data_IF_857792091787
#
_entry.id   IF_857792091787
#
_cell.length_a   1.000
_cell.length_b   1.000
_cell.length_c   1.000
_cell.angle_alpha   90.00
_cell.angle_beta   90.00
_cell.angle_gamma   90.00
#
_symmetry.space_group_name_H-M   'P 1'
#
loop_
_entity.id
_entity.type
_entity.pdbx_description
1 polymer ?
#
# COMPACT_ATOMS: atom_id res chain seq x y z
N UNK A 1 -34.35 -70.65 40.39
CA UNK A 1 -35.26 -70.38 40.36
C UNK A 1 -36.38 -69.82 39.97
N UNK A 2 -37.13 -70.45 39.19
CA UNK A 2 -37.97 -69.64 38.46
C UNK A 2 -37.41 -68.61 37.00
N UNK A 3 -37.42 -68.98 36.14
CA UNK A 3 -38.38 -68.39 34.82
C UNK A 3 -39.85 -68.76 34.79
N UNK A 4 -40.89 -67.89 34.65
CA UNK A 4 -40.79 -67.69 32.85
C UNK A 4 -41.91 -66.69 32.45
N UNK A 5 -41.79 -66.14 30.88
CA UNK A 5 -42.36 -66.65 29.79
C UNK A 5 -42.99 -66.15 29.28
N UNK A 6 -42.30 -65.51 28.06
CA UNK A 6 -43.47 -65.88 27.05
C UNK A 6 -44.54 -64.49 26.74
N UNK A 7 -44.43 -63.55 25.44
CA UNK A 7 -45.96 -63.40 24.60
C UNK A 7 -45.17 -62.86 23.12
N UNK A 8 -45.23 -63.78 22.30
CA UNK A 8 -44.81 -63.00 20.76
C UNK A 8 -46.24 -61.98 20.59
N UNK A 9 -46.11 -60.90 19.68
CA UNK A 9 -46.97 -60.95 18.90
C UNK A 9 -46.05 -60.08 17.71
N UNK A 10 -45.69 -60.49 16.69
CA UNK A 10 -45.48 -59.96 15.22
C UNK A 10 -47.11 -59.23 14.55
N UNK A 11 -47.03 -59.09 13.27
CA UNK A 11 -45.95 -58.28 12.36
C UNK A 11 -46.91 -56.86 12.06
N UNK A 12 -45.76 -55.98 10.62
CA UNK A 12 -46.38 -55.76 9.49
C UNK A 12 -46.46 -54.27 10.12
N UNK A 13 -45.68 -53.02 9.39
CA UNK A 13 -45.83 -52.34 8.38
C UNK A 13 -44.38 -50.70 8.84
N UNK A 14 -43.58 -51.22 7.75
CA UNK A 14 -42.39 -50.39 7.97
C UNK A 14 -41.60 -50.95 6.37
N UNK A 15 -42.43 -50.51 5.31
CA UNK A 15 -41.28 -50.78 3.96
C UNK A 15 -41.93 -49.16 3.38
N UNK A 16 -42.09 -48.20 3.88
CA UNK A 16 -42.14 -47.10 2.75
C UNK A 16 -41.12 -45.47 3.59
N UNK A 17 -39.52 -45.70 3.92
CA UNK A 17 -39.23 -44.59 4.78
C UNK A 17 -37.42 -44.51 4.37
N UNK A 18 -37.39 -45.46 3.74
CA UNK A 18 -35.98 -45.46 3.06
C UNK A 18 -35.31 -44.35 1.77
N UNK A 19 -36.59 -44.75 1.17
CA UNK A 19 -36.30 -44.20 -0.78
C UNK A 19 -36.21 -42.27 -0.49
N UNK A 20 -36.66 -41.37 0.91
CA UNK A 20 -36.76 -40.38 0.61
C UNK A 20 -35.56 -39.62 1.23
N UNK A 21 -34.36 -40.16 1.95
CA UNK A 21 -33.67 -39.56 2.43
C UNK A 21 -32.25 -39.92 1.65
N UNK A 22 -32.32 -40.40 0.03
CA UNK A 22 -31.20 -40.82 -0.61
C UNK A 22 -31.12 -39.14 -1.49
N UNK A 23 -32.16 -38.53 -1.65
CA UNK A 23 -32.05 -37.36 -2.36
C UNK A 23 -32.10 -36.45 -1.96
N UNK A 24 -31.40 -35.99 -0.72
CA UNK A 24 -31.70 -35.06 0.10
C UNK A 24 -29.54 -34.69 0.29
N UNK A 25 -29.40 -35.79 0.48
CA UNK A 25 -27.82 -35.80 0.42
C UNK A 25 -26.92 -34.92 -1.14
N UNK A 26 -27.24 -35.45 -2.12
CA UNK A 26 -26.80 -35.13 -3.23
C UNK A 26 -27.23 -33.68 -3.78
N UNK A 27 -27.74 -32.86 -3.59
CA UNK A 27 -28.43 -31.94 -3.78
C UNK A 27 -27.59 -30.82 -2.86
N UNK A 28 -26.94 -31.39 -1.87
CA UNK A 28 -26.31 -30.18 -0.94
C UNK A 28 -24.52 -30.04 -1.08
N UNK A 29 -24.24 -30.48 -2.45
CA UNK A 29 -22.77 -31.20 -3.01
C UNK A 29 -22.35 -30.19 -4.31
N UNK A 30 -23.31 -29.40 -4.51
CA UNK A 30 -23.48 -28.62 -6.28
C UNK A 30 -23.47 -26.76 -5.54
N UNK A 31 -23.55 -26.39 -4.57
CA UNK A 31 -23.52 -24.90 -4.52
C UNK A 31 -23.04 -24.75 -3.29
N UNK A 32 -21.49 -24.71 -3.68
CA UNK A 32 -20.82 -23.63 -2.59
C UNK A 32 -19.36 -23.08 -3.09
N UNK A 33 -19.40 -23.42 -4.35
CA UNK A 33 -18.35 -22.15 -4.94
C UNK A 33 -18.74 -21.31 -5.90
N UNK A 34 -19.59 -20.71 -5.47
CA UNK A 34 -20.07 -18.95 -5.50
C UNK A 34 -19.36 -17.98 -4.73
N UNK A 35 -18.38 -17.42 -5.32
CA UNK A 35 -17.94 -16.13 -4.98
C UNK A 35 -17.56 -15.76 -3.69
N UNK A 36 -16.70 -16.39 -3.08
CA UNK A 36 -16.13 -14.73 -2.20
C UNK A 36 -15.20 -14.30 -3.19
N UNK A 37 -16.10 -13.18 -3.83
CA UNK A 37 -15.68 -11.65 -3.84
C UNK A 37 -14.69 -11.67 -3.21
N UNK A 38 -13.63 -11.29 -2.85
CA UNK A 38 -12.88 -10.34 -2.14
C UNK A 38 -13.32 -9.03 -2.62
N UNK A 39 -14.41 -8.82 -1.82
CA UNK A 39 -14.65 -6.97 -1.46
C UNK A 39 -13.81 -6.35 -0.88
N UNK A 40 -12.85 -6.64 -1.59
CA UNK A 40 -11.54 -5.26 -1.81
C UNK A 40 -12.95 -4.07 -0.97
N UNK A 41 -11.89 -3.40 -0.17
CA UNK A 41 -12.84 -2.58 0.87
C UNK A 41 -12.33 -0.88 -0.29
N UNK A 42 -13.50 -0.78 -1.29
CA UNK A 42 -13.49 0.40 -2.02
C UNK A 42 -12.48 1.48 -0.89
N UNK A 43 -11.25 1.54 -1.87
CA UNK A 43 -10.49 3.08 -0.69
C UNK A 43 -11.72 3.87 -0.94
N UNK A 44 -12.71 4.43 -0.14
CA UNK A 44 -13.57 5.15 0.42
C UNK A 44 -12.92 6.19 0.18
N UNK A 45 -13.30 7.58 -0.31
CA UNK A 45 -13.41 8.58 -0.64
C UNK A 45 -13.25 9.27 0.44
N UNK A 46 -12.60 8.88 1.39
CA UNK A 46 -12.85 9.18 3.43
C UNK A 46 -12.04 10.64 3.00
N UNK A 47 -12.10 11.74 3.91
CA UNK A 47 -11.60 13.07 3.87
C UNK A 47 -10.63 12.86 4.28
N UNK A 48 -9.14 12.98 3.18
CA UNK A 48 -7.83 12.63 3.54
C UNK A 48 -7.67 13.53 5.05
N UNK A 49 -6.72 12.59 5.48
CA UNK A 49 -6.23 13.63 7.56
C UNK A 49 -5.62 14.87 6.97
N UNK A 50 -4.77 15.47 5.93
CA UNK A 50 -4.52 16.52 5.46
C UNK A 50 -4.60 16.71 4.18
N UNK A 51 -6.16 17.84 4.08
CA UNK A 51 -6.84 17.42 2.41
C UNK A 51 -5.95 18.04 1.31
N UNK A 52 -5.77 17.71 0.23
CA UNK A 52 -5.49 17.83 -1.15
C UNK A 52 -5.86 19.36 -1.55
N UNK A 53 -5.33 19.93 -2.01
CA UNK A 53 -6.06 21.12 -3.03
C UNK A 53 -7.24 21.01 -4.02
N UNK A 54 -8.32 21.58 -3.85
CA UNK A 54 -8.89 21.46 -5.40
C UNK A 54 -8.18 21.97 -6.72
N UNK A 55 -9.12 20.97 -7.71
CA UNK A 55 -8.34 21.80 -8.85
C UNK A 55 -8.70 23.47 -9.40
N UNK A 56 -7.93 24.05 -9.67
CA UNK A 56 -7.93 25.47 -10.36
C UNK A 56 -9.14 25.29 -11.70
N UNK A 57 -9.24 24.23 -12.76
CA UNK A 57 -9.61 24.03 -13.45
C UNK A 57 -11.72 24.19 -13.23
N UNK A 58 -12.06 23.51 -12.09
CA UNK A 58 -12.68 23.82 -11.35
C UNK A 58 -13.44 24.77 -10.99
N UNK A 59 -12.89 25.68 -10.06
CA UNK A 59 -13.17 26.47 -9.69
C UNK A 59 -13.06 27.87 -10.70
N UNK A 60 -12.86 27.71 -12.92
CA UNK A 60 -13.56 28.69 -13.68
C UNK A 60 -14.74 28.34 -14.14
N UNK A 61 -15.23 26.80 -13.66
CA UNK A 61 -16.83 26.98 -14.02
C UNK A 61 -16.57 26.39 -16.13
N UNK A 62 -15.88 25.55 -16.17
CA UNK A 62 -15.57 24.13 -17.25
C UNK A 62 -15.76 22.89 -17.23
N UNK A 63 -16.98 22.09 -18.12
CA UNK A 63 -16.53 21.20 -18.54
C UNK A 63 -15.45 20.55 -19.07
N UNK A 64 -14.86 21.56 -20.14
CA UNK A 64 -13.38 21.39 -20.70
C UNK A 64 -12.19 21.03 -20.01
N UNK A 65 -12.16 21.52 -18.77
CA UNK A 65 -10.47 21.58 -18.00
C UNK A 65 -10.62 20.88 -16.86
N UNK A 66 -11.57 19.49 -16.61
CA UNK A 66 -11.24 18.37 -16.00
C UNK A 66 -9.76 18.04 -16.30
N UNK A 67 -8.51 18.18 -15.38
CA UNK A 67 -7.30 17.68 -15.30
C UNK A 67 -7.25 15.68 -16.05
N UNK A 68 -6.51 16.12 -16.95
CA UNK A 68 -6.04 14.97 -17.56
C UNK A 68 -5.59 13.89 -16.99
N UNK A 69 -5.42 12.27 -17.05
CA UNK A 69 -4.68 11.68 -16.32
C UNK A 69 -3.51 11.61 -16.20
N UNK A 70 -3.03 11.67 -14.88
CA UNK A 70 -1.53 12.10 -14.36
C UNK A 70 -0.76 11.52 -15.22
N UNK A 71 0.66 12.47 -15.42
CA UNK A 71 1.69 12.14 -16.31
C UNK A 71 2.74 11.05 -15.57
N UNK A 72 2.42 10.76 -14.06
CA UNK A 72 3.13 10.05 -12.95
C UNK A 72 2.68 10.47 -11.65
N UNK A 73 2.96 9.28 -11.22
CA UNK A 73 2.45 9.22 -9.84
C UNK A 73 3.77 8.69 -8.87
N UNK A 74 3.64 9.31 -7.61
CA UNK A 74 4.86 9.12 -6.07
C UNK A 74 3.81 8.76 -5.54
N UNK A 75 4.16 7.37 -4.81
CA UNK A 75 3.28 6.82 -3.82
C UNK A 75 4.42 7.03 -2.30
N UNK A 76 4.36 7.60 -1.60
CA UNK A 76 5.24 7.63 -0.41
C UNK A 76 4.42 7.06 0.72
N UNK A 77 5.51 5.78 0.90
CA UNK A 77 4.85 4.66 1.62
C UNK A 77 5.66 4.73 2.87
N UNK A 78 4.57 5.14 3.93
CA UNK A 78 5.89 5.37 5.58
C UNK A 78 5.46 4.59 6.30
N UNK A 79 6.48 3.43 6.61
CA UNK A 79 6.22 3.17 8.05
C UNK A 79 6.33 3.34 9.10
N UNK A 80 5.47 3.24 10.14
CA UNK A 80 4.95 4.18 11.52
C UNK A 80 5.82 3.09 12.55
N UNK A 81 6.58 2.37 12.45
CA UNK A 81 6.98 1.45 12.90
C UNK A 81 8.63 1.61 13.27
N UNK A 82 9.14 2.08 12.56
CA UNK A 82 11.12 2.69 12.37
C UNK A 82 11.13 3.82 12.79
N UNK A 83 11.94 3.73 13.87
CA UNK A 83 12.50 5.53 13.94
C UNK A 83 13.55 6.27 13.11
N UNK A 84 13.09 6.76 12.00
CA UNK A 84 13.64 6.85 11.47
C UNK A 84 13.84 8.39 11.41
N UNK A 85 12.34 8.88 11.72
CA UNK A 85 12.46 10.26 12.47
C UNK A 85 13.04 10.86 13.40
N UNK A 86 13.99 9.96 14.18
CA UNK A 86 15.07 10.18 15.15
C UNK A 86 16.63 10.59 14.18
N UNK A 87 16.64 10.21 12.83
CA UNK A 87 17.64 10.52 11.85
C UNK A 87 17.24 12.21 11.45
N UNK A 88 18.28 12.98 12.19
CA UNK A 88 18.32 14.53 11.47
C UNK A 88 17.96 15.10 10.15
N UNK A 89 18.31 14.50 9.03
CA UNK A 89 18.11 14.93 7.94
C UNK A 89 17.16 14.19 7.38
N UNK A 90 16.52 12.56 7.57
CA UNK A 90 15.79 11.86 6.71
C UNK A 90 14.76 12.34 6.82
N UNK A 91 13.86 13.01 7.67
CA UNK A 91 12.65 14.05 7.61
C UNK A 91 12.65 14.87 6.44
N UNK A 92 13.44 15.37 6.63
CA UNK A 92 13.61 16.78 5.52
C UNK A 92 14.01 16.17 4.11
N UNK A 93 15.04 15.10 4.19
CA UNK A 93 15.31 14.68 2.80
C UNK A 93 13.48 13.89 1.74
N UNK A 94 12.83 13.32 2.90
CA UNK A 94 11.66 12.84 2.20
C UNK A 94 10.65 13.48 1.26
N UNK A 95 11.03 14.65 2.49
CA UNK A 95 9.84 15.95 2.17
C UNK A 95 10.12 16.65 1.00
N UNK A 96 11.66 16.92 0.75
CA UNK A 96 12.43 17.35 -0.34
C UNK A 96 11.90 16.54 -1.33
N UNK A 97 11.92 15.28 -1.51
CA UNK A 97 11.65 14.28 -2.41
C UNK A 97 10.62 14.13 -3.21
N UNK A 98 9.36 14.36 -2.28
CA UNK A 98 8.08 14.32 -2.25
C UNK A 98 7.74 15.35 -3.44
N UNK A 99 7.98 16.88 -2.63
CA UNK A 99 7.69 18.27 -2.99
C UNK A 99 8.72 18.37 -4.16
N UNK A 100 9.73 18.07 -4.59
CA UNK A 100 10.50 18.27 -6.12
C UNK A 100 9.78 17.46 -6.78
N UNK A 101 9.40 16.17 -6.82
CA UNK A 101 8.34 15.36 -7.74
C UNK A 101 7.28 16.26 -8.19
N UNK A 102 6.45 16.72 -7.13
CA UNK A 102 5.29 17.58 -8.15
C UNK A 102 5.37 18.58 -8.58
N UNK A 103 4.99 18.27 -10.13
CA UNK A 103 4.91 19.62 -10.98
C UNK A 103 3.82 19.09 -11.69
N UNK A 104 3.57 20.05 -12.71
CA UNK A 104 2.20 19.81 -13.20
C UNK A 104 2.04 18.80 -14.13
N UNK A 105 0.85 18.18 -13.89
CA UNK A 105 0.65 16.55 -14.45
C UNK A 105 0.79 15.87 -13.51
N UNK A 106 1.18 15.52 -12.52
CA UNK A 106 1.98 14.49 -11.96
C UNK A 106 1.08 14.98 -10.39
N UNK A 107 0.58 13.37 -10.22
CA UNK A 107 0.12 12.99 -8.62
C UNK A 107 1.14 12.52 -7.48
N UNK A 108 0.28 12.68 -6.26
CA UNK A 108 1.26 11.89 -5.17
C UNK A 108 0.28 11.96 -4.30
N UNK A 109 0.53 10.77 -3.73
CA UNK A 109 0.09 10.05 -2.35
C UNK A 109 0.68 9.65 -1.47
N UNK A 110 0.27 9.99 0.37
CA UNK A 110 1.50 9.87 1.04
C UNK A 110 0.27 8.67 1.74
N UNK A 111 0.77 7.66 2.26
CA UNK A 111 0.32 6.55 2.61
C UNK A 111 0.93 5.61 4.60
N UNK A 112 0.59 6.09 4.94
CA UNK A 112 1.10 5.22 6.28
C UNK A 112 0.96 3.73 6.43
N UNK A 113 1.36 3.12 7.12
CA UNK A 113 1.11 1.58 7.23
C UNK A 113 2.13 1.36 8.60
N UNK A 114 1.35 0.26 8.95
CA UNK A 114 1.95 -0.18 10.42
C UNK A 114 1.94 -1.71 10.43
N UNK A 115 2.12 -2.46 11.84
CA UNK A 115 1.87 -3.58 12.08
C UNK A 115 -0.11 -3.89 11.44
N UNK A 116 0.18 -5.27 11.29
CA UNK A 116 -1.90 -5.62 10.95
C UNK A 116 -2.11 -5.46 12.65
N UNK A 117 -3.11 -4.28 12.85
CA UNK A 117 -3.83 -4.11 13.69
C UNK A 117 -5.67 -4.26 13.09
N UNK A 118 -6.82 -5.35 13.60
CA UNK A 118 -8.12 -5.04 13.00
C UNK A 118 -8.27 -3.23 12.83
N UNK A 119 -8.59 -2.85 11.89
CA UNK A 119 -8.87 -1.47 12.02
C UNK A 119 -7.70 -0.26 11.76
N UNK A 120 -6.69 -0.95 11.72
CA UNK A 120 -4.80 0.13 11.37
C UNK A 120 -4.32 -0.73 10.33
N UNK A 121 -4.78 -0.79 8.92
CA UNK A 121 -3.96 -0.83 7.75
C UNK A 121 -3.99 0.08 7.38
N UNK A 122 -2.78 0.16 6.62
CA UNK A 122 -2.39 1.14 5.72
C UNK A 122 -3.44 2.44 5.35
N UNK A 123 -3.12 3.43 5.58
CA UNK A 123 -4.40 4.81 5.22
C UNK A 123 -4.06 5.43 4.42
N UNK A 124 -4.38 6.52 3.42
CA UNK A 124 -3.54 7.12 2.40
C UNK A 124 -4.08 8.76 3.36
N UNK A 125 -2.68 9.39 4.30
CA UNK A 125 -2.87 10.96 4.56
C UNK A 125 -3.23 12.13 4.07
N UNK A 126 -2.59 11.63 2.89
CA UNK A 126 -3.14 12.94 1.76
C UNK A 126 -2.55 12.14 0.08
N UNK A 127 -3.35 12.88 -0.73
CA UNK A 127 -3.25 12.75 -2.21
C UNK A 127 -4.33 12.98 -2.84
N UNK A 128 -3.49 13.47 -4.52
CA UNK A 128 -4.19 14.18 -5.26
C UNK A 128 -3.22 14.53 -6.52
N UNK A 129 -3.77 15.02 -7.52
CA UNK A 129 -3.07 15.21 -8.55
C UNK A 129 -2.90 17.00 -8.78
N UNK A 130 -1.61 17.07 -9.14
CA UNK A 130 -1.26 19.11 -9.43
C UNK A 130 -1.28 19.09 -10.55
N UNK A 131 -2.68 19.96 -11.06
CA UNK A 131 -2.92 20.42 -11.84
C UNK A 131 -2.21 20.49 -13.39
N UNK A 132 -2.27 20.13 -14.54
CA UNK A 132 -1.55 19.95 -15.42
C UNK A 132 -1.23 21.42 -16.11
N UNK A 133 -0.62 22.00 -16.96
CA UNK A 133 -0.43 23.22 -17.36
C UNK A 133 -1.77 23.23 -18.40
N UNK A 134 -2.37 24.58 -18.59
CA UNK A 134 -3.53 25.01 -18.97
C UNK A 134 -3.04 24.79 -21.22
N UNK A 135 -3.80 24.32 -21.75
CA UNK A 135 -3.28 24.36 -23.37
C UNK A 135 -3.87 25.52 -23.73
N UNK A 136 -3.57 26.40 -24.93
CA UNK A 136 -3.96 27.69 -25.09
C UNK A 136 -5.03 27.41 -25.51
N UNK A 137 -5.67 26.44 -26.34
CA UNK A 137 -7.38 26.40 -26.44
C UNK A 137 -8.07 26.16 -25.32
N UNK A 138 -8.09 25.75 -24.04
CA UNK A 138 -8.61 26.29 -22.74
C UNK A 138 -8.22 27.65 -22.68
N UNK A 139 -6.86 28.15 -22.42
CA UNK A 139 -6.90 29.94 -22.47
C UNK A 139 -7.85 30.49 -23.10
N UNK A 140 -7.73 30.24 -24.56
CA UNK A 140 -8.44 31.09 -25.25
C UNK A 140 -9.79 30.91 -25.71
N UNK A 141 -10.77 30.13 -25.19
CA UNK A 141 -12.06 29.55 -24.88
C UNK A 141 -12.55 30.30 -23.33
N UNK A 142 -11.69 30.43 -22.56
CA UNK A 142 -12.37 31.37 -20.87
C UNK A 142 -12.73 32.73 -21.15
N UNK A 143 -13.21 33.73 -20.38
CA UNK A 143 -13.11 34.89 -20.82
C UNK A 143 -11.97 35.61 -19.84
N UNK A 144 -11.79 36.83 -20.51
CA UNK A 144 -10.79 37.19 -19.71
C UNK A 144 -10.80 37.16 -18.07
N UNK A 145 -11.97 37.54 -17.70
CA UNK A 145 -11.81 37.75 -15.92
C UNK A 145 -11.46 36.37 -15.71
N UNK A 146 -12.03 35.05 -16.18
CA UNK A 146 -11.38 33.89 -15.46
C UNK A 146 -10.34 33.38 -15.74
N UNK A 147 -9.31 34.20 -16.78
CA UNK A 147 -8.34 33.99 -17.29
C UNK A 147 -7.11 34.50 -15.71
N UNK A 148 -7.52 35.54 -15.63
CA UNK A 148 -6.75 36.09 -14.23
C UNK A 148 -7.04 35.17 -12.88
N UNK A 149 -8.26 35.15 -13.04
CA UNK A 149 -9.02 34.01 -11.77
C UNK A 149 -7.58 32.74 -11.87
N UNK A 150 -7.83 31.94 -12.94
CA UNK A 150 -7.47 30.75 -13.14
C UNK A 150 -5.96 30.70 -12.93
N UNK A 151 -5.10 31.47 -13.46
CA UNK A 151 -3.04 31.65 -13.59
C UNK A 151 -3.25 32.02 -11.65
N UNK A 152 -3.93 32.85 -11.10
CA UNK A 152 -4.02 33.05 -9.61
C UNK A 152 -4.26 31.62 -9.15
N UNK A 153 -5.34 31.50 -8.85
CA UNK A 153 -5.55 29.74 -8.59
C UNK A 153 -4.85 28.92 -8.76
N UNK A 154 -3.96 28.55 -10.24
CA UNK A 154 -3.60 27.16 -10.38
C UNK A 154 -2.37 27.54 -9.74
N UNK A 155 -1.56 28.75 -9.83
CA UNK A 155 -0.32 29.00 -8.75
C UNK A 155 -0.27 28.81 -7.24
N UNK A 156 -1.46 28.82 -6.75
CA UNK A 156 -1.86 28.60 -5.37
C UNK A 156 -1.91 27.30 -5.47
N UNK A 157 -2.56 26.83 -5.87
CA UNK A 157 -2.63 25.38 -6.18
C UNK A 157 -1.34 24.23 -6.01
N UNK A 158 -0.54 24.97 -6.99
CA UNK A 158 0.54 24.16 -6.96
C UNK A 158 1.34 24.21 -5.11
N UNK A 159 1.61 26.07 -5.00
CA UNK A 159 1.76 25.87 -3.58
C UNK A 159 1.28 25.28 -2.27
N UNK A 160 -0.17 25.13 -2.18
CA UNK A 160 -0.67 24.21 -1.45
C UNK A 160 -0.38 23.00 -1.52
N UNK A 161 -0.36 22.49 -2.84
CA UNK A 161 -0.49 20.86 -3.02
C UNK A 161 1.09 20.23 -2.25
N UNK A 162 2.31 21.06 -2.79
CA UNK A 162 3.32 21.17 -2.41
C UNK A 162 3.53 21.13 -0.42
N UNK A 163 2.94 22.17 -0.08
CA UNK A 163 2.81 22.35 1.69
C UNK A 163 1.95 20.93 2.16
N UNK A 164 1.05 20.60 1.82
CA UNK A 164 0.09 19.88 2.30
C UNK A 164 0.68 18.26 2.09
N UNK A 165 1.54 18.11 1.21
CA UNK A 165 2.14 17.31 0.78
C UNK A 165 3.33 16.69 1.46
N UNK A 166 4.07 18.02 2.27
CA UNK A 166 5.34 18.24 3.24
C UNK A 166 4.34 18.25 4.74
N UNK A 167 3.29 18.70 5.60
CA UNK A 167 2.78 18.87 6.39
C UNK A 167 2.33 17.52 6.05
N UNK A 168 1.50 16.16 5.24
CA UNK A 168 1.26 14.99 5.59
C UNK A 168 2.09 14.26 6.06
N UNK A 169 3.63 14.32 5.18
CA UNK A 169 4.61 13.49 5.41
C UNK A 169 5.35 13.61 7.15
N UNK A 170 5.37 14.60 7.14
CA UNK A 170 5.68 15.55 9.07
C UNK A 170 5.00 15.14 10.05
N UNK A 171 3.68 14.80 9.25
CA UNK A 171 2.14 14.46 10.52
C UNK A 171 2.75 12.60 10.87
N UNK A 172 2.94 11.89 9.48
CA UNK A 172 3.46 10.51 9.93
C UNK A 172 4.65 10.51 10.54
N UNK A 173 5.53 11.07 10.30
CA UNK A 173 6.79 11.13 10.96
C UNK A 173 7.01 11.22 12.76
N UNK A 174 5.90 12.47 13.21
CA UNK A 174 5.25 12.72 14.47
C UNK A 174 4.73 11.10 14.71
N UNK A 175 4.10 10.45 14.19
CA UNK A 175 2.77 9.83 14.61
C UNK A 175 3.75 8.44 15.19
N UNK A 176 5.18 8.70 14.55
CA UNK A 176 5.98 6.73 15.25
C UNK A 176 5.81 6.88 16.85
N UNK A 177 5.80 5.20 16.68
CA UNK A 177 5.14 4.79 18.22
C UNK A 177 6.13 3.52 18.35
N UNK A 178 6.88 3.21 19.38
CA UNK A 178 7.43 2.43 19.83
C UNK A 178 6.79 1.27 20.69
N UNK A 179 5.49 1.48 20.47
CA UNK A 179 4.30 0.47 21.39
C UNK A 179 3.90 -0.79 19.87
N UNK A 180 3.96 -0.55 19.10
CA UNK A 180 3.75 -1.40 17.51
C UNK A 180 5.22 -2.35 18.03
N UNK A 181 4.69 -3.53 18.43
CA UNK A 181 6.02 -4.90 18.76
C UNK A 181 5.98 -5.28 16.97
N UNK A 182 5.74 -4.98 15.94
CA UNK A 182 5.39 -5.91 14.62
C UNK A 182 5.76 -5.02 13.59
N UNK A 183 6.68 -5.23 12.04
CA UNK A 183 6.38 -4.45 11.81
C UNK A 183 6.24 -5.40 10.25
N UNK A 184 4.92 -5.39 9.78
CA UNK A 184 4.43 -6.49 8.67
C UNK A 184 4.37 -5.79 7.56
N UNK A 185 5.90 -5.52 7.28
CA UNK A 185 6.06 -5.23 5.65
C UNK A 185 5.52 -5.97 4.67
N UNK A 186 6.08 -6.82 4.63
CA UNK A 186 5.45 -7.95 3.42
C UNK A 186 4.03 -8.10 2.85
N UNK A 187 2.93 -7.98 4.39
CA UNK A 187 1.56 -7.68 4.30
C UNK A 187 0.96 -6.69 3.51
N UNK A 188 1.88 -5.68 4.14
CA UNK A 188 1.39 -4.34 3.49
C UNK A 188 1.67 -3.79 2.33
N UNK A 189 2.82 -4.61 1.88
CA UNK A 189 3.27 -4.18 0.68
C UNK A 189 2.80 -5.14 -0.67
N UNK A 190 2.16 -6.43 -0.20
CA UNK A 190 1.17 -7.29 -0.63
C UNK A 190 0.04 -6.70 -0.98
N UNK A 191 -0.77 -5.95 0.08
CA UNK A 191 -2.04 -5.42 -0.02
C UNK A 191 -1.66 -4.04 -0.86
N UNK A 192 -0.80 -3.39 -0.79
CA UNK A 192 -0.75 -1.89 -1.49
C UNK A 192 -0.25 -2.27 -2.91
N UNK A 193 0.27 -3.32 -3.37
CA UNK A 193 1.14 -3.43 -4.42
C UNK A 193 -0.47 -3.55 -5.17
N UNK A 194 -1.85 -4.32 -5.24
CA UNK A 194 -3.26 -3.90 -6.13
C UNK A 194 -3.67 -2.47 -6.18
N UNK A 195 -3.40 -1.28 -4.99
CA UNK A 195 -3.48 -0.14 -5.03
C UNK A 195 -2.90 0.55 -6.30
N UNK A 196 -1.44 0.37 -6.44
CA UNK A 196 -0.79 0.68 -6.70
C UNK A 196 -0.64 0.09 -8.46
N UNK A 197 -1.00 -1.06 -9.03
CA UNK A 197 -1.32 -1.50 -9.51
C UNK A 197 -2.44 -0.55 -10.95
N UNK A 198 -3.64 -0.75 -9.72
CA UNK A 198 -4.87 -0.19 -10.40
C UNK A 198 -4.88 1.31 -10.65
N UNK A 199 -3.44 1.94 -9.94
CA UNK A 199 -3.61 3.62 -10.34
C UNK A 199 -3.05 3.60 -11.91
N UNK A 200 -4.06 4.25 -12.74
CA UNK A 200 -3.86 4.86 -13.74
C UNK A 200 -2.66 5.77 -13.84
N UNK A 201 -1.67 5.88 -14.09
CA UNK A 201 -0.23 7.01 -14.55
C UNK A 201 0.77 5.80 -15.07
N UNK A 202 1.03 6.27 -16.33
CA UNK A 202 2.47 5.49 -17.10
C UNK A 202 3.84 5.85 -16.33
N UNK A 203 4.01 6.42 -15.15
CA UNK A 203 4.87 6.70 -14.52
C UNK A 203 4.22 6.03 -12.79
N UNK A 204 5.29 4.97 -12.51
CA UNK A 204 5.01 4.86 -11.06
C UNK A 204 5.61 5.03 -10.26
N UNK A 205 6.15 5.76 -9.22
CA UNK A 205 7.05 5.95 -8.56
C UNK A 205 6.90 5.33 -6.74
N UNK A 206 7.95 4.39 -6.17
CA UNK A 206 7.26 3.88 -5.03
C UNK A 206 8.58 4.36 -3.87
N UNK A 207 8.56 5.56 -3.16
CA UNK A 207 9.44 5.84 -2.30
C UNK A 207 8.95 5.59 -0.44
N UNK A 208 9.96 4.18 -0.50
CA UNK A 208 9.36 3.18 1.08
C UNK A 208 10.16 3.93 1.91
N UNK A 209 9.89 4.49 2.36
CA UNK A 209 10.39 4.98 4.05
C UNK A 209 10.25 4.05 4.69
N UNK A 210 11.05 3.20 5.07
CA UNK A 210 11.10 1.97 5.87
C UNK A 210 12.53 1.28 6.30
N UNK A 211 13.14 1.18 7.45
CA UNK A 211 14.04 -0.11 8.01
C UNK A 211 14.40 -1.19 7.32
N UNK A 212 13.18 -1.21 6.27
CA UNK A 212 12.92 -2.92 5.84
C UNK A 212 13.21 -4.07 6.58
N UNK A 213 12.83 -3.99 8.24
CA UNK A 213 12.97 -5.13 8.72
C UNK A 213 11.79 -6.07 8.99
N UNK A 214 12.01 -6.63 8.36
CA UNK A 214 10.17 -7.19 8.61
C UNK A 214 10.01 -7.99 9.69
N UNK A 215 8.78 -7.82 10.54
CA UNK A 215 9.11 -8.66 11.95
C UNK A 215 7.11 -8.96 11.95
N UNK A 216 7.08 -10.23 11.43
CA UNK A 216 5.87 -10.54 11.32
C UNK A 216 5.78 -12.28 11.60
N UNK A 217 4.45 -13.32 11.59
CA UNK A 217 4.52 -14.31 11.96
C UNK A 217 4.81 -15.16 10.91
N UNK A 218 5.50 -14.68 9.73
CA UNK A 218 6.02 -15.20 8.98
C UNK A 218 7.32 -15.53 8.86
N UNK A 219 8.23 -14.58 9.19
CA UNK A 219 9.39 -14.33 9.78
C UNK A 219 9.56 -13.09 10.21
N UNK A 220 11.08 -12.86 10.55
CA UNK A 220 11.78 -11.61 11.32
C UNK A 220 13.06 -11.83 10.99
N UNK A 221 13.24 -10.52 10.58
CA UNK A 221 14.85 -10.19 10.18
C UNK A 221 15.34 -9.47 11.27
N UNK A 222 15.05 -9.49 12.58
CA UNK A 222 15.77 -8.86 13.98
C UNK A 222 16.67 -10.24 14.60
N UNK A 223 17.14 -9.75 15.21
CA UNK A 223 17.96 -11.17 16.33
C UNK A 223 18.79 -9.97 17.04
N UNK A 224 18.23 -10.13 17.96
CA UNK A 224 18.81 -9.39 19.66
C UNK A 224 18.91 -7.59 19.54
N UNK A 225 17.86 -7.39 18.80
CA UNK A 225 18.54 -5.88 18.68
C UNK A 225 18.91 -5.42 17.06
N UNK A 226 19.40 -6.36 16.66
CA UNK A 226 20.19 -6.41 15.35
C UNK A 226 19.67 -6.80 13.93
N UNK A 227 20.56 -6.98 13.09
CA UNK A 227 19.64 -7.23 11.78
C UNK A 227 20.36 -9.14 11.78
N UNK A 228 19.15 -9.53 11.57
CA UNK A 228 19.40 -11.14 11.01
C UNK A 228 19.95 -11.87 9.94
N UNK A 229 21.60 -12.30 10.13
CA UNK A 229 21.91 -13.08 8.94
C UNK A 229 20.96 -14.30 7.78
N UNK A 230 20.08 -13.38 7.44
CA UNK A 230 19.04 -13.87 6.73
C UNK A 230 19.51 -14.99 5.43
N UNK A 231 19.16 -16.16 4.68
CA UNK A 231 19.40 -16.37 3.48
C UNK A 231 17.78 -15.90 2.55
N UNK A 232 18.55 -15.13 1.57
CA UNK A 232 16.90 -13.86 0.31
C UNK A 232 16.42 -14.92 -0.08
N UNK A 233 17.04 -16.02 -0.49
CA UNK A 233 15.74 -17.34 -1.01
C UNK A 233 14.76 -18.20 -0.49
N UNK A 234 15.52 -18.19 0.54
CA UNK A 234 14.68 -19.49 1.85
C UNK A 234 13.58 -18.26 2.11
N UNK A 235 13.74 -16.89 2.23
CA UNK A 235 12.93 -15.96 3.04
C UNK A 235 12.01 -15.82 1.88
N UNK A 236 12.38 -15.39 0.77
CA UNK A 236 11.49 -15.70 -0.41
C UNK A 236 10.76 -16.99 -1.07
N UNK A 237 10.96 -17.88 -0.40
CA UNK A 237 10.30 -18.98 -0.83
C UNK A 237 8.97 -18.95 1.01
N UNK A 238 9.28 -18.59 1.64
CA UNK A 238 8.50 -18.04 2.72
C UNK A 238 7.87 -17.23 2.39
N UNK A 239 7.54 -15.83 1.80
CA UNK A 239 6.63 -14.78 1.51
C UNK A 239 6.21 -15.75 0.18
N UNK A 240 6.20 -16.48 -0.85
CA UNK A 240 5.81 -16.66 -1.75
C UNK A 240 4.81 -18.31 -1.32
N UNK A 241 5.00 -18.90 -0.26
CA UNK A 241 4.12 -19.76 0.58
C UNK A 241 2.96 -19.48 0.56
N UNK A 242 3.28 -18.26 1.80
CA UNK A 242 2.25 -17.26 2.30
C UNK A 242 1.16 -16.60 1.70
N UNK A 243 1.92 -16.18 -0.20
CA UNK A 243 0.69 -15.73 -1.00
C UNK A 243 1.05 -13.88 -0.48
N UNK A 244 2.21 -13.53 -0.46
CA UNK A 244 2.80 -12.52 0.46
C UNK A 244 3.54 -11.49 -0.71
N UNK A 245 3.97 -12.02 -2.13
CA UNK A 245 3.99 -11.41 -3.11
C UNK A 245 3.12 -10.68 -3.85
N UNK A 246 3.27 -9.08 -4.18
CA UNK A 246 2.74 -8.22 -4.36
C UNK A 246 2.97 -8.48 -6.16
N UNK A 247 1.35 -8.29 -6.44
CA UNK A 247 1.95 -7.52 -8.06
C UNK A 247 2.09 -5.81 -8.63
N UNK A 248 2.56 -5.00 -8.15
CA UNK A 248 2.72 -4.17 -8.51
C UNK A 248 2.35 -3.51 -9.91
N UNK A 249 2.32 -4.38 -10.86
CA UNK A 249 2.37 -3.97 -12.05
C UNK A 249 3.50 -3.38 -12.87
N UNK A 250 3.29 -3.27 -14.22
CA UNK A 250 4.53 -2.56 -15.43
C UNK A 250 4.84 -1.08 -14.86
N UNK A 251 5.97 -1.05 -15.04
CA UNK A 251 6.69 0.36 -14.97
C UNK A 251 6.58 1.04 -13.52
N UNK A 252 6.57 0.07 -12.45
CA UNK A 252 6.96 0.45 -11.37
C UNK A 252 8.48 0.65 -10.83
N UNK A 253 8.92 1.63 -10.19
CA UNK A 253 10.40 2.14 -9.99
C UNK A 253 10.16 2.44 -8.23
N UNK A 254 11.08 2.11 -7.48
CA UNK A 254 11.19 1.64 -6.49
C UNK A 254 12.31 2.26 -5.53
N UNK A 255 12.31 3.40 -4.57
CA UNK A 255 13.32 3.74 -3.98
C UNK A 255 13.35 3.22 -2.77
N UNK A 256 14.02 3.14 -1.64
CA UNK A 256 13.94 2.57 -0.08
C UNK A 256 14.72 3.90 0.18
N UNK A 257 14.07 4.34 1.43
CA UNK A 257 15.20 5.96 2.40
C UNK A 257 14.82 4.54 3.45
N UNK A 258 15.96 4.49 4.13
CA UNK A 258 16.24 3.71 5.70
C UNK A 258 16.23 2.54 5.82
N UNK A 259 16.97 1.80 4.65
CA UNK A 259 17.29 0.34 4.88
C UNK A 259 18.09 0.07 6.25
N UNK A 260 17.72 -0.87 6.67
CA UNK A 260 18.75 -1.14 8.26
C UNK A 260 18.87 -0.32 9.45
N UNK A 261 18.09 1.16 9.31
CA UNK A 261 18.68 1.83 10.14
C UNK A 261 17.80 1.69 11.57
N UNK A 262 18.71 2.02 12.56
CA UNK A 262 18.38 1.83 13.93
C UNK A 262 18.57 0.42 14.69
N UNK A 263 19.11 -0.57 13.53
CA UNK A 263 19.86 -1.79 14.18
C UNK A 263 20.87 -1.66 14.62
N UNK A 264 21.78 -2.62 15.21
CA UNK A 264 23.09 -2.12 16.07
C UNK A 264 23.92 -3.16 14.86
N UNK A 265 23.82 -3.63 13.73
CA UNK A 265 24.83 -4.39 13.12
C UNK A 265 24.11 -3.72 11.69
N UNK A 266 23.35 -2.48 11.61
CA UNK A 266 23.53 -1.80 10.33
C UNK A 266 24.44 -1.52 9.44
N UNK A 267 25.44 -1.11 10.18
CA UNK A 267 26.73 -1.18 8.70
C UNK A 267 27.79 -2.26 9.18
N UNK A 268 26.82 -3.37 9.64
CA UNK A 268 27.51 -4.94 8.82
C UNK A 268 27.28 -5.08 7.53
N UNK A 269 28.20 -5.04 6.11
CA UNK A 269 27.91 -5.16 4.76
C UNK A 269 27.37 -6.36 4.49
N UNK A 270 27.52 -7.52 4.83
CA UNK A 270 27.12 -9.14 4.90
C UNK A 270 25.46 -9.11 5.14
N UNK A 271 24.96 -8.48 6.00
CA UNK A 271 23.42 -8.35 6.86
C UNK A 271 22.96 -7.52 6.05
N UNK A 272 23.57 -6.22 5.28
CA UNK A 272 22.60 -5.17 4.56
C UNK A 272 22.65 -5.90 3.45
N UNK A 273 23.83 -6.42 2.84
CA UNK A 273 23.81 -6.84 1.19
C UNK A 273 22.63 -8.10 1.15
N UNK A 274 22.75 -9.03 2.39
CA UNK A 274 21.20 -9.84 1.99
C UNK A 274 19.96 -9.33 1.93
N UNK A 275 19.86 -8.70 3.05
CA UNK A 275 18.55 -7.45 3.38
C UNK A 275 18.65 -6.94 2.03
N UNK A 276 19.44 -6.44 1.03
CA UNK A 276 18.95 -5.59 -0.07
C UNK A 276 18.85 -6.59 -1.41
N UNK A 277 19.42 -7.93 -0.77
CA UNK A 277 19.11 -9.00 -1.84
C UNK A 277 17.88 -9.71 -2.13
N UNK A 278 17.50 -9.96 -0.86
CA UNK A 278 16.06 -10.17 -0.03
C UNK A 278 14.77 -9.46 -0.78
N UNK A 279 15.08 -8.04 -0.92
CA UNK A 279 13.73 -6.83 -1.29
C UNK A 279 14.14 -6.98 -2.93
N UNK A 280 14.73 -6.40 -3.32
CA UNK A 280 15.09 -6.37 -4.74
C UNK A 280 14.59 -7.91 -4.80
N UNK A 281 14.59 -8.75 -5.32
CA UNK A 281 13.83 -9.74 -5.17
C UNK A 281 12.28 -9.92 -5.10
N UNK A 282 12.30 -9.54 -4.34
CA UNK A 282 10.68 -9.51 -3.49
C UNK A 282 9.55 -8.41 -4.41
N UNK A 283 10.48 -7.22 -4.79
CA UNK A 283 9.99 -6.49 -6.01
C UNK A 283 9.68 -6.86 -7.37
N UNK A 284 10.81 -7.74 -7.95
CA UNK A 284 11.18 -8.03 -8.90
C UNK A 284 10.58 -9.29 -9.43
N UNK A 285 9.89 -10.27 -8.50
CA UNK A 285 8.92 -10.87 -8.00
C UNK A 285 7.31 -10.20 -8.33
N UNK A 286 7.40 -8.95 -7.54
CA UNK A 286 6.44 -8.69 -7.96
C UNK A 286 6.07 -7.23 -9.36
N UNK A 287 7.07 -7.60 -10.03
CA UNK A 287 6.74 -6.62 -11.61
C UNK A 287 7.23 -5.29 -11.02
N UNK A 288 7.96 -4.86 -10.04
CA UNK A 288 8.86 -3.57 -10.07
C UNK A 288 10.15 -3.87 -10.24
N UNK A 289 11.04 -2.90 -10.05
CA UNK A 289 12.12 -2.58 -9.99
C UNK A 289 12.77 -2.25 -8.55
N UNK A 290 14.05 -1.97 -8.17
CA UNK A 290 14.38 -1.41 -6.84
C UNK A 290 15.68 -0.60 -7.68
N UNK A 291 15.36 0.56 -7.74
CA UNK A 291 16.29 1.90 -7.81
C UNK A 291 17.52 1.98 -7.11
N UNK A 292 16.66 2.68 -6.00
CA UNK A 292 17.91 2.55 -4.82
C UNK A 292 17.72 2.09 -3.75
N UNK A 293 18.49 2.17 -2.72
CA UNK A 293 18.60 1.82 -1.22
C UNK A 293 19.20 2.71 -0.65
N UNK A 294 18.67 3.78 0.05
CA UNK A 294 19.10 4.77 0.95
C UNK A 294 19.67 4.09 2.29
N UNK A 295 20.82 4.03 2.41
CA UNK A 295 21.43 3.71 3.95
C UNK A 295 22.15 4.88 5.02
N UNK A 296 21.24 6.14 5.20
CA UNK A 296 19.96 5.82 5.27
C UNK A 296 19.10 6.89 3.96
N UNK A 297 19.71 7.78 3.40
CA UNK A 297 19.57 8.47 2.41
C UNK A 297 19.75 8.01 1.28
N UNK A 298 18.77 8.40 -0.03
CA UNK A 298 18.92 8.49 -1.42
C UNK A 298 19.94 9.43 -1.74
N UNK A 299 20.94 9.02 -2.66
CA UNK A 299 21.95 10.03 -3.31
C UNK A 299 21.27 10.55 -4.96
N UNK A 300 20.07 10.12 -5.28
CA UNK A 300 19.73 10.47 -6.65
C UNK A 300 18.09 11.37 -6.15
N UNK A 301 17.69 11.56 -7.63
CA UNK A 301 16.34 12.26 -7.34
C UNK A 301 15.60 11.33 -7.67
N UNK A 302 14.51 11.30 -7.88
CA UNK A 302 13.27 10.41 -8.75
C UNK A 302 12.75 10.52 -9.84
N UNK A 303 13.29 9.73 -10.48
CA UNK A 303 13.00 9.79 -11.55
C UNK A 303 11.89 8.59 -12.47
#
# INVERSE_FOLDING_TARGET
MNSPALLKHHPRHARRAAGARKNALNALKTSLVAGLGLLLPAWSAAAFEVPFPKSSYQAVGGKAGLPGEPRGVLFVLMDETTSLNEHPKVPRSVQELAVNWLSPGRAVQVIRFSAYVPGRSAEIVTGGLLDHEPSDDFIDNIKRSARVKFYRLHKRQAHAAKAQTAKAIRKVFNAYSTSIPKSEILFNMHRLSAHIREYKAPQKIILLVSDMLENSSVTSFYLAGGIRKIDPETEIEKAKSEGLIGDFGENVRVYVVGLGFGAKDYLDSDRVSRLKTFWQRYFEHGNATVEEFGTPLLFGELE
#
